data_IF_542801200368
#
_entry.id   IF_542801200368
#
_cell.length_a   1.000
_cell.length_b   1.000
_cell.length_c   1.000
_cell.angle_alpha   90.00
_cell.angle_beta   90.00
_cell.angle_gamma   90.00
#
_symmetry.space_group_name_H-M   'P 1'
#
loop_
_entity.id
_entity.type
_entity.pdbx_description
1 polymer ?
#
# COMPACT_ATOMS: atom_id res chain seq x y z
N UNK A 1 -9.75 7.94 24.92
CA UNK A 1 -10.82 7.02 23.62
C UNK A 1 -9.81 6.48 22.60
N UNK A 2 -10.30 5.81 21.95
CA UNK A 2 -9.93 5.28 20.66
C UNK A 2 -11.36 5.37 20.06
N UNK A 3 -10.66 5.99 18.74
CA UNK A 3 -11.87 5.71 17.91
C UNK A 3 -11.66 4.74 16.79
N UNK A 4 -12.25 3.47 16.77
CA UNK A 4 -12.58 2.94 15.44
C UNK A 4 -12.75 3.31 14.00
N UNK A 5 -12.44 3.29 13.27
CA UNK A 5 -12.42 4.51 11.59
C UNK A 5 -12.82 3.36 10.49
N UNK A 6 -13.47 3.57 9.81
CA UNK A 6 -13.76 2.34 8.92
C UNK A 6 -14.55 3.37 7.92
N UNK A 7 -14.22 3.25 6.65
CA UNK A 7 -14.01 3.88 4.93
C UNK A 7 -15.68 4.25 4.69
N UNK A 8 -15.45 5.45 4.14
CA UNK A 8 -16.85 5.78 3.72
C UNK A 8 -17.78 4.57 2.47
N UNK A 9 -18.56 3.76 2.89
CA UNK A 9 -19.11 3.38 1.90
C UNK A 9 -20.31 3.22 1.40
N UNK A 10 -20.89 3.49 0.69
CA UNK A 10 -22.15 4.05 -0.08
C UNK A 10 -22.91 5.36 0.44
N UNK A 11 -22.11 6.09 1.15
CA UNK A 11 -22.13 7.45 1.53
C UNK A 11 -22.32 8.08 2.56
N UNK A 12 -22.03 6.62 3.56
CA UNK A 12 -21.76 6.73 4.96
C UNK A 12 -20.90 7.97 5.17
N UNK A 13 -21.47 8.77 6.31
CA UNK A 13 -20.85 9.91 6.67
C UNK A 13 -20.41 9.81 8.19
N UNK A 14 -20.02 10.55 8.99
CA UNK A 14 -19.22 10.47 10.33
C UNK A 14 -20.64 11.30 11.19
N UNK A 15 -21.02 10.86 12.05
CA UNK A 15 -21.86 11.21 13.03
C UNK A 15 -21.29 11.70 14.41
N UNK A 16 -21.13 13.10 14.23
CA UNK A 16 -20.83 13.56 15.00
C UNK A 16 -21.04 13.89 16.37
N UNK A 17 -22.63 14.05 16.67
CA UNK A 17 -23.24 14.18 17.55
C UNK A 17 -23.85 12.93 18.37
N UNK A 18 -23.83 11.83 17.99
CA UNK A 18 -23.68 10.18 18.73
C UNK A 18 -22.51 10.10 19.22
N UNK A 19 -21.44 10.21 18.50
CA UNK A 19 -19.28 10.60 19.03
C UNK A 19 -19.52 11.33 20.52
N UNK A 20 -20.36 12.73 20.48
CA UNK A 20 -19.85 13.90 21.83
C UNK A 20 -21.00 13.20 22.92
N UNK A 21 -22.21 12.65 22.49
CA UNK A 21 -22.84 12.01 23.56
C UNK A 21 -22.61 11.17 24.03
N UNK A 22 -22.10 10.04 23.18
CA UNK A 22 -21.02 9.14 24.05
C UNK A 22 -19.82 9.29 24.64
N UNK A 23 -18.75 10.63 24.31
CA UNK A 23 -17.56 11.20 25.23
C UNK A 23 -18.93 11.40 26.45
N UNK A 24 -19.28 12.26 26.41
CA UNK A 24 -19.96 12.88 27.56
C UNK A 24 -20.58 11.80 28.60
N UNK A 25 -21.31 10.53 28.38
CA UNK A 25 -21.32 9.72 29.04
C UNK A 25 -19.98 9.00 29.62
N UNK A 26 -18.92 9.07 29.18
CA UNK A 26 -17.33 8.34 29.77
C UNK A 26 -16.96 9.47 30.75
N UNK A 27 -17.48 10.78 31.18
CA UNK A 27 -17.14 11.61 31.84
C UNK A 27 -16.20 12.60 31.18
N UNK A 28 -16.11 12.54 30.04
CA UNK A 28 -14.75 13.35 29.09
C UNK A 28 -15.15 14.53 28.73
N UNK A 29 -14.92 15.75 29.12
CA UNK A 29 -15.46 17.15 28.73
C UNK A 29 -14.41 17.24 27.04
N UNK A 30 -15.12 17.48 26.00
CA UNK A 30 -14.14 17.84 24.84
C UNK A 30 -15.19 18.72 24.01
N UNK A 31 -15.19 19.50 23.91
CA UNK A 31 -15.97 20.77 22.98
C UNK A 31 -16.40 20.24 21.37
N UNK A 32 -17.37 20.68 20.75
CA UNK A 32 -17.51 20.00 19.36
C UNK A 32 -16.31 20.73 18.65
N UNK A 33 -15.99 21.64 18.63
CA UNK A 33 -14.42 22.50 17.81
C UNK A 33 -13.55 21.17 18.32
N UNK A 34 -12.92 20.45 19.16
CA UNK A 34 -12.31 20.22 19.60
C UNK A 34 -12.04 18.33 18.32
N UNK A 35 -13.20 18.16 18.82
CA UNK A 35 -13.97 16.95 17.89
C UNK A 35 -13.37 17.15 16.76
N UNK A 36 -14.10 18.32 15.88
CA UNK A 36 -13.71 18.35 14.73
C UNK A 36 -12.17 18.82 13.87
N UNK A 37 -11.92 19.32 14.98
CA UNK A 37 -10.28 19.98 14.70
C UNK A 37 -9.59 18.56 15.08
N UNK A 38 -10.03 17.67 15.91
CA UNK A 38 -9.50 16.37 15.89
C UNK A 38 -9.48 15.23 14.69
N UNK A 39 -10.65 15.56 14.15
CA UNK A 39 -10.88 14.72 12.55
C UNK A 39 -10.15 15.34 11.20
N UNK A 40 -10.14 16.48 11.29
CA UNK A 40 -9.65 17.57 10.10
C UNK A 40 -8.29 17.32 10.43
N UNK A 41 -7.67 16.97 11.20
CA UNK A 41 -6.11 16.82 11.82
C UNK A 41 -5.59 15.15 11.34
N UNK A 42 -6.97 14.01 11.42
CA UNK A 42 -6.62 13.14 11.05
C UNK A 42 -6.52 12.80 9.72
N UNK A 43 -8.00 13.53 8.83
CA UNK A 43 -8.25 13.57 7.48
C UNK A 43 -7.42 14.11 6.72
N UNK A 44 -6.36 14.98 7.36
CA UNK A 44 -5.56 15.44 6.82
C UNK A 44 -4.50 15.12 6.76
N UNK A 45 -4.21 13.65 7.74
CA UNK A 45 -2.76 13.02 7.85
C UNK A 45 -3.72 11.83 6.99
N UNK A 46 -4.25 11.60 6.78
CA UNK A 46 -4.77 10.62 5.84
C UNK A 46 -4.49 11.07 4.33
N UNK A 47 -4.81 12.44 3.96
CA UNK A 47 -4.44 13.13 2.72
C UNK A 47 -3.74 13.76 2.21
N UNK A 48 -2.53 13.88 3.01
CA UNK A 48 -1.41 14.36 2.70
C UNK A 48 -0.45 13.21 2.31
N UNK A 49 -0.33 12.84 0.79
CA UNK A 49 0.55 12.16 0.18
C UNK A 49 1.81 12.61 1.14
N UNK A 50 2.54 11.55 2.44
CA UNK A 50 3.94 11.57 2.26
C UNK A 50 4.61 10.85 1.31
N UNK A 51 5.31 11.87 0.25
CA UNK A 51 6.58 11.67 -0.72
C UNK A 51 7.90 10.56 0.73
N UNK A 52 7.77 9.56 0.50
CA UNK A 52 8.83 8.91 1.28
C UNK A 52 10.16 9.13 0.47
N UNK A 53 11.47 9.84 1.15
CA UNK A 53 12.57 10.24 -0.11
C UNK A 53 13.15 9.43 0.37
N UNK A 54 13.99 8.32 -0.15
CA UNK A 54 15.08 7.20 0.03
C UNK A 54 16.33 7.83 0.34
N UNK A 55 16.81 9.01 0.36
CA UNK A 55 17.37 9.62 0.53
C UNK A 55 17.60 11.08 0.49
N UNK A 56 16.95 11.53 1.54
CA UNK A 56 16.68 12.69 2.03
C UNK A 56 17.40 13.82 1.99
N UNK A 57 19.04 13.15 2.66
CA UNK A 57 19.95 13.61 3.05
C UNK A 57 20.24 14.35 1.85
N UNK A 58 21.17 13.49 0.72
CA UNK A 58 21.76 13.82 -0.24
C UNK A 58 21.27 14.55 -0.76
N UNK A 59 19.50 14.25 -1.35
CA UNK A 59 18.11 15.06 -2.10
C UNK A 59 18.38 17.01 -1.42
N UNK A 60 17.91 16.91 -0.24
CA UNK A 60 18.02 18.25 0.31
C UNK A 60 19.13 19.01 0.63
N UNK A 61 20.32 18.41 0.70
CA UNK A 61 22.18 18.94 0.66
C UNK A 61 21.71 19.61 -0.95
N UNK A 62 21.18 18.62 -1.85
CA UNK A 62 21.86 19.33 -3.37
C UNK A 62 20.78 20.60 -3.32
N UNK A 63 19.55 20.01 -3.14
CA UNK A 63 18.80 21.40 -3.32
C UNK A 63 19.17 22.62 -2.72
N UNK A 64 19.36 23.03 -1.42
CA UNK A 64 19.84 23.61 -0.62
C UNK A 64 21.79 24.22 -1.54
N UNK A 65 21.87 23.57 -1.72
CA UNK A 65 23.21 23.73 -2.92
C UNK A 65 23.20 24.73 -4.11
N UNK A 66 22.13 23.99 -4.83
CA UNK A 66 21.39 25.17 -6.37
C UNK A 66 21.19 26.08 -5.84
N UNK A 67 19.57 26.00 -4.46
CA UNK A 67 19.11 27.50 -4.17
C UNK A 67 20.58 28.11 -3.68
N UNK A 68 21.43 28.12 -2.99
CA UNK A 68 22.33 28.57 -2.32
C UNK A 68 23.29 29.25 -3.17
N UNK A 69 23.39 28.06 -4.25
CA UNK A 69 24.08 28.46 -5.84
C UNK A 69 23.64 30.00 -6.30
N UNK A 70 22.61 29.85 -6.46
CA UNK A 70 21.62 30.78 -7.75
C UNK A 70 21.58 32.24 -6.21
N UNK A 71 21.34 31.91 -5.00
CA UNK A 71 21.47 33.12 -4.25
C UNK A 71 22.63 33.71 -4.04
N UNK A 72 23.41 33.03 -3.91
CA UNK A 72 24.66 33.10 -4.31
C UNK A 72 25.47 34.57 -5.03
N UNK A 73 24.84 34.10 -6.64
CA UNK A 73 25.15 34.82 -7.57
C UNK A 73 24.45 35.77 -8.17
N UNK A 74 23.55 36.11 -7.65
CA UNK A 74 22.34 36.96 -7.46
C UNK A 74 23.04 38.35 -6.66
N UNK A 75 23.38 38.27 -5.70
CA UNK A 75 24.28 39.01 -4.77
C UNK A 75 25.52 39.17 -5.26
N UNK A 76 26.35 38.71 -6.05
CA UNK A 76 27.84 38.73 -5.61
C UNK A 76 28.68 39.87 -5.65
N UNK A 77 27.66 40.66 -6.58
CA UNK A 77 28.49 42.16 -6.91
C UNK A 77 28.82 42.98 -5.70
N UNK A 78 27.57 42.71 -4.48
CA UNK A 78 27.31 43.60 -3.20
C UNK A 78 27.76 42.94 -2.42
N UNK A 79 28.39 41.71 -2.33
CA UNK A 79 28.84 40.98 -0.73
C UNK A 79 30.11 41.25 -0.29
N UNK A 80 29.97 41.97 0.99
CA UNK A 80 30.95 42.36 1.41
C UNK A 80 31.17 40.36 2.81
N UNK A 81 33.09 40.68 3.10
CA UNK A 81 33.31 39.47 3.37
C UNK A 81 32.50 39.28 4.84
N UNK A 82 31.49 39.85 5.60
CA UNK A 82 30.72 39.68 6.68
C UNK A 82 29.44 38.68 5.86
N UNK A 83 29.56 39.23 4.89
CA UNK A 83 28.05 38.44 4.13
C UNK A 83 27.90 37.16 3.72
N UNK A 84 29.52 37.39 3.41
CA UNK A 84 30.07 35.48 3.03
C UNK A 84 30.19 34.81 4.33
N UNK A 85 30.78 35.23 5.45
CA UNK A 85 30.81 34.46 6.40
C UNK A 85 29.43 33.80 6.98
N UNK A 86 28.28 35.02 6.60
CA UNK A 86 27.24 34.82 7.03
C UNK A 86 26.52 33.39 6.83
N UNK A 87 26.65 33.62 5.34
CA UNK A 87 26.34 32.36 4.43
C UNK A 87 26.86 31.38 4.42
N UNK A 88 28.57 31.03 5.33
CA UNK A 88 28.70 30.06 5.21
C UNK A 88 28.11 29.50 7.05
N UNK A 89 27.67 30.19 7.95
CA UNK A 89 26.77 29.81 8.81
C UNK A 89 25.57 29.54 8.39
N UNK A 90 25.00 30.03 7.12
CA UNK A 90 23.85 29.79 7.44
C UNK A 90 23.94 28.39 6.37
N UNK A 91 24.73 27.94 5.99
CA UNK A 91 25.31 26.44 4.94
C UNK A 91 25.42 25.82 5.96
N UNK A 92 26.08 25.77 7.18
CA UNK A 92 26.11 24.89 8.52
C UNK A 92 25.17 24.70 9.14
N UNK A 93 24.20 25.79 9.19
CA UNK A 93 23.47 25.47 10.15
C UNK A 93 22.17 24.48 9.67
N UNK A 94 22.18 25.36 7.63
CA UNK A 94 20.95 24.28 7.18
C UNK A 94 21.52 22.72 7.00
N UNK A 95 23.05 22.60 7.07
CA UNK A 95 23.46 21.20 6.64
C UNK A 95 22.90 19.92 7.98
N UNK A 96 23.01 20.93 9.48
CA UNK A 96 22.35 20.38 10.49
C UNK A 96 20.80 20.06 10.52
N UNK A 97 20.45 21.20 10.08
CA UNK A 97 18.83 20.68 9.84
C UNK A 97 18.46 19.87 8.93
N UNK A 98 18.86 19.55 8.07
CA UNK A 98 19.06 18.40 6.99
C UNK A 98 19.64 16.86 7.31
N UNK A 99 20.51 17.23 8.64
CA UNK A 99 20.98 15.99 8.79
C UNK A 99 19.98 15.42 10.34
N UNK A 100 19.50 16.28 10.89
CA UNK A 100 18.24 16.04 11.94
C UNK A 100 17.02 15.48 11.15
N UNK A 101 16.58 16.15 9.92
CA UNK A 101 15.03 15.75 9.31
C UNK A 101 15.70 14.64 8.67
N UNK A 102 16.49 14.40 7.89
CA UNK A 102 17.11 13.13 7.29
C UNK A 102 16.72 11.76 8.09
N UNK A 103 16.82 11.63 9.28
CA UNK A 103 17.19 10.65 10.35
C UNK A 103 15.76 10.33 10.56
N UNK A 104 14.54 11.14 10.84
CA UNK A 104 13.29 10.80 10.74
C UNK A 104 12.92 10.07 9.39
N UNK A 105 13.33 10.54 8.17
CA UNK A 105 12.97 9.94 6.66
C UNK A 105 13.75 8.75 6.87
N UNK A 106 14.41 8.45 7.24
CA UNK A 106 15.50 7.16 7.40
C UNK A 106 14.76 6.11 8.12
N UNK A 107 14.41 6.61 9.39
CA UNK A 107 13.40 5.90 10.17
C UNK A 107 11.78 5.28 9.15
N UNK A 108 11.34 6.28 8.51
CA UNK A 108 10.01 6.31 7.73
C UNK A 108 9.93 5.50 6.51
N UNK A 109 11.51 5.45 6.13
CA UNK A 109 12.11 4.46 4.61
C UNK A 109 11.91 2.94 5.35
N UNK A 110 12.30 2.85 6.72
CA UNK A 110 12.87 1.37 7.00
C UNK A 110 11.43 1.28 7.60
N UNK A 111 10.24 1.69 7.91
CA UNK A 111 8.80 1.61 8.37
C UNK A 111 8.46 1.27 7.53
N UNK A 112 8.64 2.01 6.43
CA UNK A 112 8.08 1.55 4.55
C UNK A 112 8.23 0.73 4.54
N UNK A 113 9.58 0.24 4.29
CA UNK A 113 10.43 -1.27 3.96
C UNK A 113 10.32 -2.53 4.85
N UNK A 114 9.32 -2.19 6.13
CA UNK A 114 9.20 -3.62 6.64
C UNK A 114 8.34 -4.74 5.99
N UNK A 115 9.41 -5.92 5.96
CA UNK A 115 8.49 -6.84 5.46
C UNK A 115 7.13 -7.13 5.68
N UNK A 116 6.28 -7.24 5.01
CA UNK A 116 4.82 -7.10 4.76
C UNK A 116 4.28 -8.62 5.20
N UNK A 117 3.57 -8.82 6.36
CA UNK A 117 2.86 -10.27 6.40
C UNK A 117 1.72 -10.80 5.19
N UNK A 118 2.25 -12.18 4.71
CA UNK A 118 0.78 -12.18 4.16
C UNK A 118 -0.42 -12.45 4.78
N UNK A 119 -1.37 -11.40 4.99
CA UNK A 119 -2.62 -11.81 5.42
C UNK A 119 -3.92 -13.09 5.29
N UNK A 120 -3.23 -12.96 4.09
CA UNK A 120 -4.28 -14.58 3.63
C UNK A 120 -3.49 -15.52 2.40
N UNK A 121 -4.05 -16.14 2.02
CA UNK A 121 -3.17 -17.32 1.06
C UNK A 121 -4.15 -18.09 0.68
N UNK A 122 -4.43 -17.98 -0.82
CA UNK A 122 -5.44 -19.10 -1.14
C UNK A 122 -5.50 -20.14 -2.61
N UNK A 123 -5.62 -20.99 -3.19
CA UNK A 123 -4.89 -21.76 -4.18
C UNK A 123 -6.30 -22.21 -5.11
N UNK A 124 -5.66 -21.36 -6.45
CA UNK A 124 -6.94 -22.05 -7.40
C UNK A 124 -6.72 -23.07 -8.23
N UNK A 125 -6.64 -24.68 -8.05
CA UNK A 125 -6.33 -25.53 -8.59
C UNK A 125 -7.76 -26.19 -9.59
N UNK A 126 -7.88 -26.34 -10.41
CA UNK A 126 -8.51 -27.26 -11.32
C UNK A 126 -8.32 -28.77 -10.80
N UNK A 127 -9.74 -29.31 -11.15
CA UNK A 127 -9.92 -30.69 -10.51
C UNK A 127 -9.58 -31.70 -11.18
N UNK A 128 -9.28 -31.61 -12.49
CA UNK A 128 -8.75 -32.24 -13.05
C UNK A 128 -6.82 -32.56 -12.77
N UNK A 129 -6.15 -31.65 -11.93
CA UNK A 129 -4.94 -32.23 -10.90
C UNK A 129 -5.11 -32.41 -10.02
N UNK A 130 -6.24 -33.15 -9.24
CA UNK A 130 -6.66 -33.47 -8.38
C UNK A 130 -6.44 -35.56 -8.51
N UNK A 131 -5.45 -36.14 -8.18
CA UNK A 131 -5.64 -37.62 -8.78
C UNK A 131 -6.31 -37.97 -7.91
N UNK A 132 -6.35 -38.09 -6.51
CA UNK A 132 -7.21 -38.76 -5.48
C UNK A 132 -8.83 -38.30 -6.06
N UNK A 133 -9.13 -39.47 -6.70
CA UNK A 133 -10.86 -39.53 -6.88
C UNK A 133 -11.56 -38.96 -5.65
N UNK A 134 -11.30 -40.13 -4.95
CA UNK A 134 -12.52 -39.94 -3.28
C UNK A 134 -12.19 -38.20 -2.96
N UNK A 135 -11.09 -37.60 -3.25
CA UNK A 135 -11.03 -35.61 -2.38
C UNK A 135 -11.70 -35.17 -3.50
N UNK A 136 -11.72 -35.58 -5.01
CA UNK A 136 -12.34 -34.60 -5.56
C UNK A 136 -14.20 -34.83 -5.52
N UNK A 137 -14.50 -36.29 -5.33
CA UNK A 137 -15.76 -36.02 -5.08
C UNK A 137 -16.39 -35.63 -3.17
N UNK A 138 -15.46 -35.79 -2.42
CA UNK A 138 -15.51 -34.95 -1.09
C UNK A 138 -15.68 -33.50 -1.32
N UNK A 139 -14.93 -32.87 -2.18
CA UNK A 139 -15.06 -31.19 -2.53
C UNK A 139 -16.39 -31.36 -3.02
N UNK A 140 -16.92 -31.97 -4.12
CA UNK A 140 -18.20 -32.05 -4.57
C UNK A 140 -19.31 -31.78 -3.62
N UNK A 141 -19.26 -32.37 -2.99
CA UNK A 141 -20.23 -32.88 -1.45
C UNK A 141 -19.97 -32.09 -0.33
N UNK A 142 -19.01 -30.89 -0.65
CA UNK A 142 -18.62 -30.22 0.57
C UNK A 142 -20.13 -29.26 1.06
N UNK A 143 -20.06 -28.50 2.34
CA UNK A 143 -21.71 -27.58 2.25
C UNK A 143 -21.30 -26.27 1.20
N UNK A 144 -19.74 -26.19 0.91
CA UNK A 144 -19.58 -24.81 0.56
C UNK A 144 -19.56 -25.30 -0.98
N UNK A 145 -19.86 -26.54 -1.88
CA UNK A 145 -19.69 -26.46 -2.84
C UNK A 145 -20.68 -25.40 -4.07
N UNK A 146 -22.01 -24.84 -3.40
CA UNK A 146 -22.54 -24.29 -3.96
C UNK A 146 -22.20 -22.88 -4.52
N UNK A 147 -21.13 -22.52 -3.44
CA UNK A 147 -20.50 -21.12 -3.44
C UNK A 147 -19.49 -21.10 -4.18
N UNK A 148 -18.54 -21.88 -4.64
CA UNK A 148 -17.88 -22.56 -5.91
C UNK A 148 -18.85 -21.81 -7.04
N UNK A 149 -19.70 -22.58 -7.50
CA UNK A 149 -20.41 -22.99 -7.97
C UNK A 149 -21.31 -21.35 -9.05
N UNK A 150 -21.20 -20.52 -7.37
CA UNK A 150 -22.07 -19.46 -7.85
C UNK A 150 -21.06 -18.65 -9.19
N UNK A 151 -19.78 -18.73 -8.08
CA UNK A 151 -18.71 -17.46 -8.75
C UNK A 151 -18.27 -18.11 -9.95
N UNK A 152 -18.17 -19.47 -10.26
CA UNK A 152 -18.15 -20.15 -11.52
C UNK A 152 -19.09 -19.48 -12.41
N UNK A 153 -20.39 -19.51 -11.87
CA UNK A 153 -21.80 -18.40 -13.46
C UNK A 153 -21.41 -17.13 -13.65
N UNK A 154 -20.99 -16.13 -12.00
CA UNK A 154 -20.56 -14.86 -12.26
C UNK A 154 -19.22 -14.52 -13.03
N UNK A 155 -18.22 -15.78 -13.25
CA UNK A 155 -17.18 -15.95 -13.81
C UNK A 155 -17.68 -16.20 -15.76
N UNK A 156 -18.65 -16.69 -15.73
CA UNK A 156 -19.05 -17.31 -16.97
C UNK A 156 -18.10 -18.76 -17.26
N UNK A 157 -18.17 -19.54 -16.37
CA UNK A 157 -17.73 -20.74 -16.36
C UNK A 157 -18.12 -21.98 -15.92
N UNK A 158 -18.25 -22.87 -17.10
CA UNK A 158 -19.22 -24.12 -17.12
C UNK A 158 -19.03 -25.02 -15.64
N UNK A 159 -19.86 -25.18 -14.77
CA UNK A 159 -19.80 -26.19 -13.95
C UNK A 159 -19.37 -27.62 -14.24
N UNK A 160 -20.15 -28.02 -15.27
CA UNK A 160 -19.86 -29.65 -16.08
C UNK A 160 -18.61 -29.60 -16.85
N UNK A 161 -17.74 -28.51 -16.79
CA UNK A 161 -16.13 -28.89 -17.82
C UNK A 161 -15.26 -29.58 -16.61
N UNK A 162 -14.90 -30.54 -16.60
CA UNK A 162 -13.80 -31.59 -15.57
C UNK A 162 -12.46 -30.35 -15.37
N UNK A 163 -12.57 -29.08 -16.19
CA UNK A 163 -11.28 -28.61 -15.57
C UNK A 163 -11.66 -27.38 -15.06
N UNK A 164 -12.53 -27.49 -14.37
CA UNK A 164 -13.28 -25.94 -13.59
C UNK A 164 -12.34 -25.98 -12.25
N UNK A 165 -11.71 -24.86 -12.08
CA UNK A 165 -11.01 -24.62 -11.11
C UNK A 165 -11.54 -24.50 -9.43
N UNK A 166 -11.15 -24.64 -8.70
CA UNK A 166 -11.14 -24.80 -6.90
C UNK A 166 -10.56 -23.54 -6.10
N UNK A 167 -11.51 -23.13 -6.06
CA UNK A 167 -11.01 -21.93 -5.24
C UNK A 167 -10.82 -22.40 -3.67
N UNK A 168 -9.29 -22.61 -2.87
CA UNK A 168 -9.52 -23.10 -1.44
C UNK A 168 -9.63 -22.26 -0.56
N UNK A 169 -10.00 -20.74 -0.44
CA UNK A 169 -10.84 -19.88 -0.11
C UNK A 169 -12.29 -20.49 0.64
N UNK A 170 -12.99 -21.47 -0.05
CA UNK A 170 -14.27 -22.17 0.43
C UNK A 170 -14.26 -23.39 0.74
N UNK A 171 -12.92 -24.11 1.03
CA UNK A 171 -12.73 -25.34 1.29
C UNK A 171 -11.57 -25.44 2.36
N UNK A 172 -11.18 -24.51 3.37
CA UNK A 172 -10.33 -24.20 3.75
C UNK A 172 -9.78 -25.60 5.14
N UNK A 173 -10.98 -26.09 5.42
CA UNK A 173 -10.79 -27.52 6.05
C UNK A 173 -10.32 -28.91 5.14
N UNK A 174 -10.20 -28.93 3.74
CA UNK A 174 -10.07 -29.53 2.36
C UNK A 174 -8.41 -28.75 1.74
N UNK A 175 -8.00 -28.00 2.20
CA UNK A 175 -6.73 -27.32 2.22
C UNK A 175 -5.45 -28.00 2.07
N UNK A 176 -5.08 -28.33 3.15
CA UNK A 176 -3.72 -28.90 3.42
C UNK A 176 -4.29 -30.64 2.32
N UNK A 177 -5.06 -31.50 2.33
CA UNK A 177 -5.37 -32.81 2.34
C UNK A 177 -5.51 -32.55 0.17
N UNK A 178 -5.80 -30.90 -0.09
CA UNK A 178 -5.77 -30.79 -1.84
C UNK A 178 -4.23 -30.33 -1.56
N UNK A 179 -3.50 -29.60 -1.15
CA UNK A 179 -2.03 -29.34 -1.64
C UNK A 179 -1.54 -30.48 -1.42
N UNK A 180 -1.78 -31.38 -0.43
CA UNK A 180 -0.79 -32.54 -0.22
C UNK A 180 -0.92 -33.45 -1.53
N UNK A 181 -1.77 -33.03 -2.60
CA UNK A 181 -1.48 -33.70 -3.90
C UNK A 181 -0.57 -34.04 -4.69
N UNK A 182 0.21 -32.83 -3.74
CA UNK A 182 1.31 -31.93 -5.25
C UNK A 182 2.56 -32.22 -4.37
N UNK A 183 3.78 -32.76 -5.48
CA UNK A 183 5.24 -32.84 -4.66
C UNK A 183 5.71 -31.74 -4.21
N UNK A 184 5.53 -31.05 -5.34
CA UNK A 184 6.16 -29.47 -4.89
C UNK A 184 5.32 -28.97 -5.55
N UNK A 185 4.34 -27.65 -4.88
CA UNK A 185 3.41 -26.73 -4.74
C UNK A 185 3.87 -25.92 -5.71
N UNK A 186 5.07 -25.56 -5.67
CA UNK A 186 5.87 -24.30 -6.02
C UNK A 186 5.80 -24.48 -7.70
N UNK A 187 6.39 -25.17 -7.94
CA UNK A 187 6.85 -25.52 -9.20
C UNK A 187 5.35 -26.12 -10.44
N UNK A 188 4.10 -26.14 -9.23
CA UNK A 188 2.68 -27.55 -10.10
C UNK A 188 1.93 -25.82 -10.19
N UNK A 189 2.59 -24.43 -9.79
CA UNK A 189 1.46 -23.39 -9.99
C UNK A 189 1.96 -22.56 -11.38
N UNK A 190 1.42 -21.99 -11.62
CA UNK A 190 1.28 -21.55 -13.48
C UNK A 190 1.13 -19.94 -13.13
N UNK A 191 0.59 -19.22 -12.03
CA UNK A 191 0.46 -17.64 -11.95
C UNK A 191 0.02 -17.27 -10.34
N UNK A 192 0.61 -16.09 -10.18
CA UNK A 192 0.58 -15.53 -9.12
C UNK A 192 -0.75 -14.33 -8.96
N UNK A 193 -1.32 -14.29 -8.22
CA UNK A 193 -2.49 -13.16 -7.60
C UNK A 193 -1.98 -12.65 -6.69
N UNK A 194 -1.58 -11.37 -6.60
CA UNK A 194 -0.87 -10.77 -5.32
C UNK A 194 -1.77 -9.31 -5.10
N UNK A 195 -2.80 -9.30 -4.45
CA UNK A 195 -3.71 -8.30 -3.66
C UNK A 195 -2.63 -7.77 -2.40
N UNK A 196 -2.16 -6.05 -3.08
CA UNK A 196 -1.34 -5.75 -1.79
C UNK A 196 -1.03 -4.24 -3.14
N UNK A 197 -0.72 -2.94 -2.53
CA UNK A 197 -0.15 -2.19 -2.66
C UNK A 197 1.44 -2.62 -3.39
N UNK A 198 1.51 -1.50 -4.86
CA UNK A 198 2.16 -2.43 -5.64
C UNK A 198 3.84 -2.37 -5.90
N UNK A 199 4.24 -1.46 -4.77
CA UNK A 199 5.68 -0.97 -4.23
C UNK A 199 6.19 -2.46 -3.01
N UNK A 200 5.25 -2.91 -2.23
CA UNK A 200 5.25 -3.79 -1.44
C UNK A 200 5.18 -5.24 -1.82
N UNK A 201 4.27 -5.11 -2.91
CA UNK A 201 3.79 -6.52 -3.65
C UNK A 201 5.37 -6.81 -3.92
N UNK A 202 6.11 -6.04 -4.92
CA UNK A 202 6.86 -6.18 -5.81
C UNK A 202 8.51 -6.17 -4.97
N UNK A 203 8.25 -5.66 -3.84
CA UNK A 203 9.61 -6.00 -2.75
C UNK A 203 9.49 -7.44 -2.08
N UNK A 204 8.11 -7.96 -1.79
CA UNK A 204 8.06 -9.04 -1.07
C UNK A 204 8.86 -10.21 -2.30
N UNK A 205 8.05 -10.37 -3.43
CA UNK A 205 8.52 -11.61 -4.27
C UNK A 205 9.88 -11.21 -5.03
N UNK A 206 10.33 -10.27 -5.23
CA UNK A 206 11.75 -9.79 -5.83
C UNK A 206 12.82 -10.83 -5.67
N UNK A 207 13.07 -11.27 -4.64
CA UNK A 207 14.09 -12.73 -4.25
C UNK A 207 13.67 -13.65 -5.10
N UNK A 208 12.28 -13.92 -5.40
CA UNK A 208 12.00 -15.29 -5.96
C UNK A 208 12.11 -14.79 -7.23
N UNK A 209 11.63 -13.91 -7.86
CA UNK A 209 10.80 -13.50 -9.38
C UNK A 209 12.28 -12.74 -9.73
N UNK A 210 13.49 -12.25 -9.26
CA UNK A 210 14.71 -11.55 -9.60
C UNK A 210 15.09 -12.43 -11.06
N UNK A 211 15.45 -11.27 -11.91
CA UNK A 211 15.95 -12.04 -13.24
C UNK A 211 15.03 -13.19 -14.32
N UNK A 212 13.79 -13.49 -13.94
CA UNK A 212 12.91 -14.90 -14.51
C UNK A 212 12.31 -13.70 -15.45
N UNK A 213 11.60 -12.46 -15.18
CA UNK A 213 10.77 -11.65 -15.86
C UNK A 213 11.26 -11.69 -17.62
N UNK A 214 10.16 -12.14 -18.46
CA UNK A 214 10.75 -11.30 -19.71
C UNK A 214 10.07 -10.36 -20.32
N UNK A 215 8.39 -10.33 -20.21
CA UNK A 215 8.09 -8.95 -20.21
C UNK A 215 6.96 -8.46 -19.05
N UNK A 216 6.98 -7.04 -19.02
CA UNK A 216 5.98 -6.58 -17.97
C UNK A 216 4.86 -5.43 -18.50
N UNK A 217 3.62 -6.09 -18.78
CA UNK A 217 2.85 -5.39 -19.16
C UNK A 217 2.24 -4.30 -17.86
N UNK A 218 2.14 -2.72 -17.96
CA UNK A 218 1.58 -1.88 -16.97
C UNK A 218 0.77 -1.26 -17.44
N UNK A 219 -0.22 -0.82 -17.07
CA UNK A 219 -1.60 0.38 -17.24
C UNK A 219 -2.16 0.84 -16.49
N UNK A 220 -0.96 2.15 -15.62
CA UNK A 220 -1.12 2.57 -14.56
C UNK A 220 -2.22 4.06 -14.77
N UNK A 221 -2.98 4.54 -14.57
CA UNK A 221 -3.78 5.80 -14.14
C UNK A 221 -3.13 6.72 -14.88
N UNK A 222 -3.63 7.42 -16.30
CA UNK A 222 -3.13 8.24 -16.81
C UNK A 222 -3.27 9.55 -16.06
N UNK A 223 -2.68 10.88 -16.11
CA UNK A 223 -3.23 12.27 -15.32
C UNK A 223 -4.06 12.63 -16.33
N UNK A 224 -4.76 12.27 -17.04
CA UNK A 224 -6.16 13.19 -18.05
C UNK A 224 -7.22 14.22 -17.23
N UNK A 225 -6.75 14.58 -15.72
CA UNK A 225 -6.82 15.88 -14.64
C UNK A 225 -7.90 15.59 -13.90
N UNK A 226 -9.11 14.54 -14.47
CA UNK A 226 -9.81 14.15 -13.65
C UNK A 226 -9.92 12.47 -12.86
N UNK A 227 -8.94 11.69 -13.28
CA UNK A 227 -8.57 9.93 -13.31
C UNK A 227 -7.48 10.30 -11.79
N UNK A 228 -6.60 11.33 -11.83
CA UNK A 228 -5.52 11.15 -10.92
C UNK A 228 -5.86 12.16 -9.64
N UNK A 229 -5.19 12.01 -8.77
CA UNK A 229 -5.19 13.06 -7.35
C UNK A 229 -4.08 14.06 -7.40
N UNK A 230 -3.20 13.23 -8.15
CA UNK A 230 -1.99 13.82 -8.24
C UNK A 230 -1.91 14.55 -9.69
N UNK A 231 -2.09 16.41 -9.51
CA UNK A 231 -2.15 17.09 -10.78
C UNK A 231 -0.27 17.04 -10.60
N UNK A 232 0.47 16.49 -11.81
CA UNK A 232 2.16 16.67 -11.64
C UNK A 232 1.82 17.35 -13.05
N UNK A 233 2.77 18.61 -13.21
CA UNK A 233 2.58 19.59 -14.36
C UNK A 233 3.45 18.63 -15.65
N UNK A 234 3.89 17.69 -15.71
CA UNK A 234 3.87 17.03 -17.08
C UNK A 234 2.41 16.50 -17.05
N UNK A 235 1.70 17.41 -17.97
CA UNK A 235 0.73 16.79 -18.84
C UNK A 235 1.21 15.79 -20.14
N UNK A 236 1.09 15.17 -20.68
CA UNK A 236 1.30 14.71 -21.97
C UNK A 236 0.12 15.29 -23.14
#
# INVERSE_FOLDING_TARGET
>A
IVFGVSYSERGTKTKQDEILKAIKRKGIAITEEQLERAFRVFEKQSEVDFFINKNAKAFLQEQFKLWSYQYFWEGAKEWGADRVNQLQILKDIAFKIIDFISQFEDELVKIWNKPKFVKNSNYVITLDRIADKKLAEKIKKHKNYPQQVKEWKELGIDKDNPKSPIDTKYFKDLELEILGQFKDLDKSLDGWLIKSENYQALTTILAKFKGHGQAIYLDPPFNTGNDFIFLDNFQD
#
